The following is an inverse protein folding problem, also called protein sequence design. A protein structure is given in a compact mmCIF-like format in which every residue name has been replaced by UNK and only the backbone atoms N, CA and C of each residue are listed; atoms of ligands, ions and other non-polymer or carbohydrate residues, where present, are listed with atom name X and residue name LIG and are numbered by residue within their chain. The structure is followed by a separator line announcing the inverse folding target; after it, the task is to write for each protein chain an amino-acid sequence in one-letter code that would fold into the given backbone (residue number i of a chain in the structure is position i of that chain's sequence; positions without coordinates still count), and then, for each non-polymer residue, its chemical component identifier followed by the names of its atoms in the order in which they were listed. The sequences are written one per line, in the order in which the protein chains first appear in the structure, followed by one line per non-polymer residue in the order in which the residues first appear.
data_IF_145911601437
#
_entry.id   IF_145911601437
#
_cell.length_a   1.000
_cell.length_b   1.000
_cell.length_c   1.000
_cell.angle_alpha   90.00
_cell.angle_beta   90.00
_cell.angle_gamma   90.00
#
_symmetry.space_group_name_H-M   'P 1'
#
loop_
_entity.id
_entity.type
_entity.pdbx_description
1 polymer ?
#
# COMPACT_ATOMS: atom_id res chain seq x y z
N UNK A 1 1.18 -27.35 4.39
CA UNK A 1 1.23 -26.30 5.39
C UNK A 1 0.43 -25.07 5.07
N UNK A 2 -0.55 -25.41 5.64
CA UNK A 2 -1.31 -23.82 5.17
C UNK A 2 -1.14 -22.59 6.28
N UNK A 3 -1.44 -21.91 5.60
CA UNK A 3 -1.56 -20.25 5.93
C UNK A 3 -2.10 -19.62 6.82
N UNK A 4 -1.93 -19.92 8.24
CA UNK A 4 -2.75 -19.25 9.55
C UNK A 4 -2.67 -17.85 9.89
N UNK A 5 -2.24 -17.34 8.94
CA UNK A 5 -2.77 -15.57 9.22
C UNK A 5 -3.79 -14.64 8.85
N UNK A 6 -4.12 -15.11 7.67
CA UNK A 6 -4.96 -14.24 6.95
C UNK A 6 -6.52 -14.72 7.49
N UNK A 7 -7.33 -13.94 7.89
CA UNK A 7 -8.95 -13.88 8.15
C UNK A 7 -9.42 -14.12 6.60
N UNK A 8 -8.86 -13.07 5.49
CA UNK A 8 -9.34 -13.45 4.36
C UNK A 8 -9.20 -14.93 3.17
N UNK A 9 -9.83 -15.09 2.12
CA UNK A 9 -9.38 -16.53 1.54
C UNK A 9 -7.97 -15.91 0.86
N UNK A 10 -6.75 -17.15 0.40
CA UNK A 10 -5.55 -16.55 -0.10
C UNK A 10 -5.67 -16.16 -1.44
N UNK A 11 -6.49 -16.52 -1.93
CA UNK A 11 -6.68 -16.32 -3.53
C UNK A 11 -6.87 -14.78 -3.80
N UNK A 12 -7.77 -14.21 -2.63
CA UNK A 12 -8.43 -12.53 -3.00
C UNK A 12 -6.88 -12.00 -2.48
N UNK A 13 -6.10 -12.31 -2.04
CA UNK A 13 -4.56 -11.88 -1.95
C UNK A 13 -3.74 -12.06 -2.97
N UNK A 14 -4.09 -12.75 -3.65
CA UNK A 14 -2.97 -12.77 -4.63
C UNK A 14 -3.53 -12.52 -5.96
N UNK A 15 -5.16 -12.09 -5.93
CA UNK A 15 -6.12 -11.96 -7.46
C UNK A 15 -5.67 -9.97 -6.98
N UNK A 16 -5.83 -9.29 -5.76
CA UNK A 16 -5.27 -8.28 -5.61
C UNK A 16 -4.18 -7.91 -5.67
N UNK A 17 -2.89 -8.72 -5.56
CA UNK A 17 -1.48 -8.16 -5.83
C UNK A 17 -1.41 -8.12 -7.10
N UNK A 18 -1.71 -8.36 -8.44
CA UNK A 18 -1.80 -9.34 -9.41
C UNK A 18 -2.58 -7.96 -10.22
N UNK A 19 -3.47 -7.88 -9.35
CA UNK A 19 -4.26 -6.41 -9.95
C UNK A 19 -3.28 -4.71 -9.67
N UNK A 20 -2.31 -4.74 -8.57
CA UNK A 20 -1.91 -4.00 -8.43
C UNK A 20 -0.64 -3.71 -8.54
N UNK A 21 -0.43 -4.82 -9.14
CA UNK A 21 0.88 -5.26 -9.78
C UNK A 21 1.22 -4.56 -11.38
N UNK A 22 -0.22 -4.80 -11.73
CA UNK A 22 -0.60 -4.35 -13.20
C UNK A 22 -1.14 -3.33 -13.70
N UNK A 23 -1.65 -2.27 -12.42
CA UNK A 23 -1.82 -1.47 -12.91
C UNK A 23 -1.03 -0.23 -12.93
N UNK A 24 -0.77 0.43 -14.01
CA UNK A 24 0.31 1.66 -14.73
C UNK A 24 -0.63 2.79 -15.21
N UNK A 25 -0.24 4.08 -14.18
CA UNK A 25 0.31 3.98 -12.82
C UNK A 25 -0.51 3.32 -11.45
N UNK A 26 -0.35 3.11 -10.61
CA UNK A 26 -1.04 2.89 -9.50
C UNK A 26 -0.82 3.78 -8.38
N UNK A 27 -1.76 4.19 -8.12
CA UNK A 27 -2.19 5.17 -6.79
C UNK A 27 -2.13 4.42 -5.11
N UNK A 28 -1.12 4.11 -4.61
CA UNK A 28 -0.93 3.72 -3.72
C UNK A 28 -1.43 4.52 -2.44
N UNK A 29 -2.48 4.80 -1.28
CA UNK A 29 -2.29 5.97 -0.38
C UNK A 29 -2.75 5.33 1.28
N UNK A 30 -2.37 5.56 1.94
CA UNK A 30 -2.35 5.50 3.23
C UNK A 30 -3.31 6.33 4.26
N UNK A 31 -3.95 5.95 4.76
CA UNK A 31 -4.56 6.96 5.80
C UNK A 31 -4.02 6.94 7.39
N UNK A 32 -3.94 7.47 8.67
CA UNK A 32 -3.86 7.43 9.83
C UNK A 32 -4.08 6.47 10.14
N UNK A 33 -4.77 5.54 9.75
CA UNK A 33 -5.67 4.56 10.47
C UNK A 33 -4.31 3.39 11.13
N UNK A 34 -3.73 2.83 9.79
CA UNK A 34 -2.26 2.22 10.01
C UNK A 34 -1.30 2.53 10.91
N UNK A 35 -0.98 3.49 11.13
CA UNK A 35 0.08 4.25 12.06
C UNK A 35 -0.37 4.15 14.02
N UNK A 36 -1.99 4.18 13.53
CA UNK A 36 -2.05 3.97 15.20
C UNK A 36 -3.14 2.82 15.87
N UNK A 37 -2.47 1.74 15.19
CA UNK A 37 -2.31 0.36 15.97
C UNK A 37 -0.73 0.04 16.33
N UNK A 38 -0.98 -0.81 17.35
CA UNK A 38 0.32 -1.61 17.67
C UNK A 38 0.83 -2.55 16.71
N UNK A 39 2.15 -1.98 15.92
CA UNK A 39 2.90 -2.50 14.97
C UNK A 39 2.39 -1.24 13.45
N UNK A 40 2.11 0.05 13.86
CA UNK A 40 1.90 0.99 12.85
C UNK A 40 2.82 1.52 12.02
N UNK A 41 4.01 1.28 12.81
CA UNK A 41 4.95 1.53 11.46
C UNK A 41 5.22 0.54 10.74
N UNK A 42 5.43 -0.51 10.71
CA UNK A 42 5.30 -2.08 9.96
C UNK A 42 4.16 -1.70 8.84
N UNK A 43 3.12 -1.85 9.07
CA UNK A 43 2.54 -2.10 8.17
C UNK A 43 2.35 -0.27 7.29
N UNK A 44 2.83 1.02 7.96
CA UNK A 44 2.77 1.75 7.37
C UNK A 44 3.83 1.40 5.75
N UNK A 45 4.79 1.03 6.50
CA UNK A 45 6.57 0.78 5.42
C UNK A 45 5.85 -0.36 4.69
N UNK A 46 5.24 -1.49 4.75
CA UNK A 46 4.69 -2.34 3.94
C UNK A 46 3.96 -1.70 2.71
N UNK A 47 2.85 -0.96 3.23
CA UNK A 47 2.51 0.17 1.96
C UNK A 47 2.87 0.81 0.95
N UNK A 48 3.79 1.53 1.73
CA UNK A 48 4.92 2.38 1.16
C UNK A 48 5.90 1.28 0.29
N UNK A 49 6.07 0.11 0.36
CA UNK A 49 7.19 -1.00 0.36
C UNK A 49 6.27 -1.33 -1.39
N UNK A 50 5.03 -1.18 -1.37
CA UNK A 50 3.99 -1.56 -3.07
C UNK A 50 3.80 -0.61 -3.77
N UNK A 51 4.17 0.57 -3.07
CA UNK A 51 4.59 1.39 -4.86
C UNK A 51 6.19 1.54 -4.84
N UNK A 52 7.25 1.19 -4.66
CA UNK A 52 8.65 0.97 -4.85
C UNK A 52 8.38 -0.32 -5.77
N UNK A 53 7.75 -1.38 -5.55
CA UNK A 53 8.04 -2.50 -6.05
C UNK A 53 7.50 -2.37 -7.32
N UNK A 54 6.38 -2.03 -6.87
CA UNK A 54 5.16 -1.60 -8.71
C UNK A 54 6.04 -0.46 -9.43
N UNK A 55 6.93 0.41 -9.20
CA UNK A 55 8.24 1.52 -9.51
C UNK A 55 6.95 2.59 -9.95
N UNK A 56 5.66 2.92 -9.04
CA UNK A 56 5.16 4.00 -8.60
C UNK A 56 5.37 5.51 -8.01
N UNK A 57 6.99 4.96 -7.82
CA UNK A 57 7.67 6.53 -7.28
C UNK A 57 7.85 7.24 -8.45
N UNK A 58 7.69 9.05 -7.96
CA UNK A 58 8.30 9.74 -9.01
C UNK A 58 7.51 9.59 -10.20
N UNK A 59 6.77 8.59 -11.11
CA UNK A 59 5.89 8.95 -11.97
C UNK A 59 4.70 9.68 -11.95
N UNK A 60 4.25 10.07 -13.07
CA UNK A 60 3.20 10.71 -13.39
C UNK A 60 1.79 9.94 -13.18
N UNK A 61 0.68 10.32 -12.14
CA UNK A 61 -0.19 9.33 -11.69
C UNK A 61 0.01 8.48 -10.79
N UNK A 62 1.41 8.15 -10.35
CA UNK A 62 1.92 7.19 -9.32
C UNK A 62 2.18 8.21 -7.55
N UNK A 63 1.98 7.43 -6.53
CA UNK A 63 2.97 8.20 -5.24
C UNK A 63 3.61 6.78 -5.08
N UNK A 64 3.79 7.37 -3.24
CA UNK A 64 4.76 7.10 -2.59
C UNK A 64 4.61 6.10 -1.80
N UNK A 65 3.24 5.57 -1.60
CA UNK A 65 2.56 5.07 -0.81
C UNK A 65 2.16 5.31 0.68
N UNK A 66 2.54 7.04 0.68
CA UNK A 66 2.42 7.63 1.75
C UNK A 66 1.18 8.48 1.58
N UNK A 67 0.49 9.01 2.97
CA UNK A 67 -0.66 9.52 2.73
C UNK A 67 -0.62 10.83 1.20
N UNK A 68 -2.03 11.15 1.21
CA UNK A 68 -1.89 12.16 0.11
C UNK A 68 -1.37 13.52 1.05
N UNK A 69 -0.66 14.34 0.38
CA UNK A 69 -0.03 15.79 1.11
C UNK A 69 -1.66 16.25 1.68
N UNK A 70 -0.71 16.39 3.57
CA UNK A 70 -1.79 17.28 3.68
C UNK A 70 -0.93 18.74 3.25
N UNK A 71 -1.75 19.62 2.17
CA UNK A 71 -2.05 21.30 1.73
C UNK A 71 -2.62 21.74 2.45
N UNK A 72 -1.92 22.19 3.96
CA UNK A 72 -1.96 23.40 4.53
C UNK A 72 -0.44 24.04 4.44
N UNK A 73 -0.96 25.35 3.03
CA UNK A 73 -0.49 26.24 3.03
C UNK A 73 -0.57 27.48 4.07
N UNK A 74 -0.52 27.24 5.49
CA UNK A 74 -0.79 28.02 6.19
C UNK A 74 -1.20 27.61 7.71
#
# INVERSE_FOLDING_TARGET
MGSKNHQHPAEKIIQLAREIGSAKPAYICQGWGPQRHSNGEQTSRAIAMLSVLTGNVGINGGNSGVREGSWDLG
#
